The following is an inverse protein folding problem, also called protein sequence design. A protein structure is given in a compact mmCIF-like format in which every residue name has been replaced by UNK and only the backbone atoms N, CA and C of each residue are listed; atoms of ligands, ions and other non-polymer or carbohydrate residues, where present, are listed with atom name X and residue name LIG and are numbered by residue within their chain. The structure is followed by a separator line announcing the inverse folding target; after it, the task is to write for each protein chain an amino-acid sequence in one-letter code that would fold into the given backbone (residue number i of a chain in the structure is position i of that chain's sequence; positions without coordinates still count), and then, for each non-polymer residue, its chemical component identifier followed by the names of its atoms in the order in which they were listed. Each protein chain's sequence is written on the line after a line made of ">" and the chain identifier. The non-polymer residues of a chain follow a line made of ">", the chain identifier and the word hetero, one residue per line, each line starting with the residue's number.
data_IF_412347112228
#
_entry.id   IF_412347112228
#
_cell.length_a   1.000
_cell.length_b   1.000
_cell.length_c   1.000
_cell.angle_alpha   90.00
_cell.angle_beta   90.00
_cell.angle_gamma   90.00
#
_symmetry.space_group_name_H-M   'P 1'
#
loop_
_entity.id
_entity.type
_entity.pdbx_description
1 polymer ?
#
# COMPACT_ATOMS: atom_id res chain seq x y z
N UNK A 1 -12.82 12.35 10.50
CA UNK A 1 -12.71 12.25 12.02
C UNK A 1 -12.43 11.13 12.76
N UNK A 2 -11.61 10.95 13.82
CA UNK A 2 -10.93 9.77 13.96
C UNK A 2 -12.02 9.20 15.01
N UNK A 3 -12.16 7.60 14.85
CA UNK A 3 -13.47 7.10 15.30
C UNK A 3 -13.02 7.31 17.43
N UNK A 4 -13.94 6.70 18.35
CA UNK A 4 -13.56 6.77 19.50
C UNK A 4 -14.87 5.68 20.08
N UNK A 5 -14.53 5.69 21.40
CA UNK A 5 -15.31 4.28 21.80
C UNK A 5 -16.98 5.03 21.49
N UNK A 6 -17.03 6.35 21.69
CA UNK A 6 -18.65 6.79 21.60
C UNK A 6 -19.23 5.92 20.14
N UNK A 7 -18.46 5.68 18.82
CA UNK A 7 -18.95 5.71 18.29
C UNK A 7 -19.36 4.15 17.47
N UNK A 8 -19.01 3.47 18.59
CA UNK A 8 -18.98 2.18 18.20
C UNK A 8 -20.45 1.56 17.70
N UNK A 9 -21.81 2.40 17.78
CA UNK A 9 -22.99 1.71 17.37
C UNK A 9 -23.24 2.74 16.33
N UNK A 10 -22.69 3.72 16.08
CA UNK A 10 -22.87 4.22 14.52
C UNK A 10 -21.63 3.36 13.31
N UNK A 11 -20.72 2.96 14.04
CA UNK A 11 -19.52 2.13 12.78
C UNK A 11 -20.48 0.87 12.52
N UNK A 12 -21.55 0.01 14.00
CA UNK A 12 -22.33 -1.08 13.75
C UNK A 12 -23.09 -0.75 12.33
N UNK A 13 -24.18 0.45 12.48
CA UNK A 13 -24.90 0.69 12.12
C UNK A 13 -24.54 0.78 10.39
N UNK A 14 -23.29 1.53 9.92
CA UNK A 14 -22.32 1.98 8.99
C UNK A 14 -22.59 0.38 8.19
N UNK A 15 -21.57 -0.87 9.43
CA UNK A 15 -21.31 -2.37 9.06
C UNK A 15 -22.77 -2.83 8.08
N UNK A 16 -23.35 -2.85 8.93
CA UNK A 16 -25.24 -3.10 8.27
C UNK A 16 -25.90 -2.81 7.33
N UNK A 17 -25.77 -1.64 7.39
CA UNK A 17 -26.39 -0.89 6.20
C UNK A 17 -25.44 -0.97 4.75
N UNK A 18 -24.31 -0.81 4.72
CA UNK A 18 -23.75 -0.20 3.56
C UNK A 18 -22.21 -1.42 3.53
N UNK A 19 -21.81 -2.10 4.23
CA UNK A 19 -20.59 -2.76 4.67
C UNK A 19 -20.85 -4.47 3.94
N UNK A 20 -21.61 -4.97 5.01
CA UNK A 20 -22.18 -6.39 4.74
C UNK A 20 -22.95 -6.89 3.52
N UNK A 21 -24.02 -5.42 2.94
CA UNK A 21 -24.74 -5.97 1.52
C UNK A 21 -23.92 -5.44 0.58
N UNK A 22 -22.41 -5.18 0.55
CA UNK A 22 -21.54 -4.62 -0.42
C UNK A 22 -20.67 -5.43 -0.73
N UNK A 23 -20.28 -6.47 0.20
CA UNK A 23 -18.87 -6.95 0.65
C UNK A 23 -19.12 -8.34 -0.16
N UNK A 24 -18.04 -8.39 -1.28
CA UNK A 24 -18.00 -9.87 -2.31
C UNK A 24 -17.86 -11.02 -1.79
N UNK A 25 -17.47 -11.26 -0.69
CA UNK A 25 -17.38 -12.47 -0.44
C UNK A 25 -18.52 -12.61 0.77
N UNK A 26 -18.85 -12.15 1.12
CA UNK A 26 -20.70 -11.92 2.18
C UNK A 26 -21.43 -12.17 1.14
N UNK A 27 -21.76 -11.59 0.28
CA UNK A 27 -22.38 -12.05 -0.87
C UNK A 27 -22.55 -13.05 -1.60
N UNK A 28 -21.71 -13.57 -1.52
CA UNK A 28 -20.92 -14.84 -2.16
C UNK A 28 -21.84 -15.71 -1.35
N UNK A 29 -21.83 -16.15 -0.54
CA UNK A 29 -22.18 -16.95 0.80
C UNK A 29 -23.64 -16.54 1.38
N UNK A 30 -24.05 -15.68 0.67
CA UNK A 30 -25.16 -14.78 1.10
C UNK A 30 -25.73 -14.84 2.47
N UNK A 31 -24.85 -13.73 3.40
CA UNK A 31 -24.87 -13.84 4.70
C UNK A 31 -25.60 -12.62 4.80
N UNK A 32 -26.58 -13.17 5.90
CA UNK A 32 -27.53 -12.52 6.34
C UNK A 32 -27.21 -11.13 7.56
N UNK A 33 -28.02 -10.73 8.12
CA UNK A 33 -27.96 -9.85 8.93
C UNK A 33 -27.67 -10.66 10.40
N UNK A 34 -28.50 -11.46 9.91
CA UNK A 34 -28.57 -12.77 11.69
C UNK A 34 -27.27 -13.33 12.03
N UNK A 35 -26.61 -13.60 10.71
CA UNK A 35 -25.13 -14.25 10.66
C UNK A 35 -23.92 -13.53 10.85
N UNK A 36 -24.00 -12.23 10.66
CA UNK A 36 -22.98 -11.17 10.75
C UNK A 36 -22.90 -10.54 12.36
N UNK A 37 -23.89 -10.58 13.04
CA UNK A 37 -23.77 -10.05 13.99
C UNK A 37 -22.96 -9.99 14.84
N UNK A 38 -22.50 -11.42 15.48
CA UNK A 38 -21.08 -11.48 16.70
C UNK A 38 -19.86 -10.47 15.79
N UNK A 39 -19.67 -11.32 14.49
CA UNK A 39 -18.70 -10.71 13.59
C UNK A 39 -18.60 -9.02 13.56
N UNK A 40 -19.33 -8.59 13.05
CA UNK A 40 -19.58 -6.89 13.32
C UNK A 40 -19.94 -6.54 14.44
N UNK A 41 -19.80 -6.46 15.34
CA UNK A 41 -20.05 -6.62 16.86
C UNK A 41 -18.58 -6.19 17.19
N UNK A 42 -17.44 -7.25 16.76
CA UNK A 42 -16.19 -7.57 17.29
C UNK A 42 -15.36 -6.70 16.74
N UNK A 43 -15.88 -6.39 15.09
CA UNK A 43 -15.19 -5.33 14.31
C UNK A 43 -15.83 -3.87 14.36
N UNK A 44 -16.64 -3.15 14.63
CA UNK A 44 -16.91 -2.39 15.30
C UNK A 44 -16.54 -2.00 16.46
N UNK A 45 -16.20 -2.45 17.90
CA UNK A 45 -15.92 -2.50 19.60
C UNK A 45 -14.15 -2.43 18.59
N UNK A 46 -13.42 -3.54 17.79
CA UNK A 46 -12.25 -3.35 17.38
C UNK A 46 -11.62 -2.13 17.12
N UNK A 47 -12.62 -1.80 15.75
CA UNK A 47 -12.49 -0.24 15.13
C UNK A 47 -12.86 0.86 16.17
N UNK A 48 -13.39 0.83 16.87
CA UNK A 48 -13.70 2.22 17.46
C UNK A 48 -12.52 2.52 18.68
N UNK A 49 -11.54 2.98 18.00
CA UNK A 49 -10.22 3.87 18.18
C UNK A 49 -9.54 4.61 17.24
N UNK A 50 -8.66 5.25 18.16
CA UNK A 50 -7.78 6.30 17.92
C UNK A 50 -7.55 6.51 16.18
N UNK A 51 -7.02 5.26 15.73
CA UNK A 51 -6.67 4.63 14.51
C UNK A 51 -7.48 4.60 13.59
N UNK A 52 -8.54 4.71 13.62
CA UNK A 52 -9.56 4.52 12.50
C UNK A 52 -10.03 5.77 12.35
N UNK A 53 -10.77 5.81 11.06
CA UNK A 53 -11.04 7.20 10.52
C UNK A 53 -12.88 6.99 10.30
N UNK A 54 -13.35 8.28 10.40
CA UNK A 54 -15.20 8.19 10.08
C UNK A 54 -14.64 9.26 9.17
N UNK A 55 -15.93 9.23 8.45
CA UNK A 55 -16.02 10.23 6.88
C UNK A 55 -17.28 10.42 7.07
N UNK A 56 -17.86 11.83 7.20
CA UNK A 56 -19.05 12.50 7.00
C UNK A 56 -19.32 13.49 6.33
N UNK A 57 -20.58 13.13 5.95
CA UNK A 57 -21.04 14.50 4.84
C UNK A 57 -22.75 15.20 5.71
N UNK A 58 -22.30 16.36 6.63
CA UNK A 58 -23.04 16.72 7.83
C UNK A 58 -22.91 16.14 8.63
N UNK A 59 -24.03 15.64 9.59
CA UNK A 59 -23.94 14.70 10.24
C UNK A 59 -23.79 13.24 9.87
N UNK A 60 -23.88 12.78 8.83
CA UNK A 60 -24.16 11.63 8.04
C UNK A 60 -22.86 10.23 7.74
N UNK A 61 -22.43 9.75 8.50
CA UNK A 61 -21.76 8.48 8.14
C UNK A 61 -20.98 8.23 6.95
N UNK A 62 -20.22 8.70 5.95
CA UNK A 62 -20.91 8.28 4.59
C UNK A 62 -19.77 7.41 4.26
N UNK A 63 -18.30 6.98 5.12
CA UNK A 63 -17.10 6.57 5.07
C UNK A 63 -16.21 6.32 6.41
N UNK A 64 -16.05 4.94 6.34
CA UNK A 64 -15.42 4.52 7.06
C UNK A 64 -14.11 3.71 7.16
N UNK A 65 -12.91 3.51 7.64
CA UNK A 65 -11.29 2.65 7.59
C UNK A 65 -11.33 2.81 8.76
N UNK A 66 -11.70 1.71 9.37
CA UNK A 66 -11.17 0.91 10.94
C UNK A 66 -9.89 0.05 10.56
N UNK A 67 -9.40 0.43 11.43
CA UNK A 67 -7.47 -0.01 11.82
C UNK A 67 -7.48 -0.27 13.09
N UNK A 68 -6.54 -1.28 12.94
CA UNK A 68 -6.01 -1.69 14.28
C UNK A 68 -4.71 -1.56 14.96
N UNK A 69 -4.17 -1.01 15.45
CA UNK A 69 -2.57 -0.64 15.37
C UNK A 69 -2.03 -2.35 16.77
N UNK A 70 -0.90 -2.88 15.94
CA UNK A 70 -0.19 -3.88 16.56
C UNK A 70 1.46 -3.45 16.98
N UNK A 71 1.78 -3.34 18.24
CA UNK A 71 2.52 -3.73 18.71
C UNK A 71 3.44 -5.01 19.31
N UNK A 72 4.48 -5.55 17.95
CA UNK A 72 4.88 -7.16 18.42
C UNK A 72 5.81 -6.65 19.45
N UNK A 73 6.72 -5.73 20.00
CA UNK A 73 7.22 -6.02 21.36
C UNK A 73 6.41 -6.41 22.65
N UNK A 74 5.44 -6.61 22.29
CA UNK A 74 4.11 -7.16 23.44
C UNK A 74 3.95 -8.17 23.47
N UNK A 75 4.05 -8.74 22.15
CA UNK A 75 2.96 -10.28 22.36
C UNK A 75 3.80 -11.12 21.60
N UNK A 76 4.65 -12.32 22.64
CA UNK A 76 5.42 -13.53 22.25
C UNK A 76 4.71 -14.63 21.68
N UNK A 77 3.50 -14.20 20.45
CA UNK A 77 3.03 -15.06 19.93
C UNK A 77 3.45 -15.87 19.01
N UNK A 78 3.36 -17.70 19.18
CA UNK A 78 3.77 -18.40 18.16
C UNK A 78 2.73 -17.91 16.81
N UNK A 79 4.09 -18.10 15.95
CA UNK A 79 3.72 -17.86 14.50
C UNK A 79 3.41 -18.68 13.82
N UNK A 80 1.73 -19.22 13.39
CA UNK A 80 1.35 -20.49 12.80
C UNK A 80 2.19 -20.78 11.68
N UNK A 81 1.93 -22.40 11.64
CA UNK A 81 2.85 -23.30 10.27
C UNK A 81 1.76 -22.61 9.18
N UNK A 82 2.69 -22.62 7.82
CA UNK A 82 2.09 -22.02 6.96
C UNK A 82 1.15 -23.08 6.47
N UNK A 83 -0.49 -22.82 6.01
CA UNK A 83 -0.84 -24.03 5.17
C UNK A 83 -1.05 -23.95 4.11
N UNK A 84 -0.74 -25.57 3.08
CA UNK A 84 -1.01 -25.70 2.07
C UNK A 84 -2.71 -25.52 1.57
N UNK A 85 -3.11 -24.84 1.29
CA UNK A 85 -4.64 -24.42 0.75
C UNK A 85 -4.53 -25.32 -0.57
N UNK A 86 -3.88 -25.88 -1.51
CA UNK A 86 -3.86 -26.57 -2.45
C UNK A 86 -4.52 -28.26 -1.63
N UNK A 87 -4.25 -28.48 -0.71
CA UNK A 87 -4.49 -29.66 0.02
C UNK A 87 -5.19 -29.77 1.31
N UNK A 88 -5.64 -28.76 1.77
CA UNK A 88 -6.18 -28.15 3.06
C UNK A 88 -7.39 -28.35 2.50
N UNK A 89 -8.72 -28.81 3.84
CA UNK A 89 -9.19 -28.79 3.35
C UNK A 89 -10.21 -27.61 5.03
N UNK A 90 -10.84 -26.62 4.88
CA UNK A 90 -10.95 -25.67 5.98
C UNK A 90 -12.08 -26.16 6.78
N UNK A 91 -12.90 -27.00 6.79
CA UNK A 91 -14.12 -27.53 7.44
C UNK A 91 -13.56 -27.28 8.72
N UNK A 92 -13.04 -28.00 9.63
CA UNK A 92 -12.62 -28.09 11.24
C UNK A 92 -12.07 -26.74 11.33
N UNK A 93 -11.55 -25.77 10.52
CA UNK A 93 -11.05 -24.59 10.93
C UNK A 93 -12.44 -23.79 11.32
N UNK A 94 -13.57 -23.99 9.90
CA UNK A 94 -14.60 -22.98 10.15
C UNK A 94 -15.05 -23.64 11.08
N UNK A 95 -15.56 -24.61 11.33
CA UNK A 95 -16.09 -25.12 12.94
C UNK A 95 -15.78 -24.90 14.63
N UNK A 96 -14.26 -24.42 14.04
CA UNK A 96 -13.42 -24.06 15.29
C UNK A 96 -13.51 -22.77 15.99
N UNK A 97 -14.11 -21.79 14.73
CA UNK A 97 -14.31 -20.37 14.40
C UNK A 97 -14.65 -20.04 15.28
N UNK A 98 -14.67 -18.59 15.97
CA UNK A 98 -15.13 -18.00 17.28
C UNK A 98 -16.69 -17.64 17.33
N UNK A 99 -17.14 -17.72 16.39
CA UNK A 99 -18.97 -17.19 16.08
C UNK A 99 -19.72 -18.43 16.08
N UNK A 100 -20.80 -17.93 16.44
CA UNK A 100 -22.22 -19.07 16.49
C UNK A 100 -22.46 -19.59 15.52
N UNK A 101 -22.24 -18.22 14.78
CA UNK A 101 -22.79 -18.59 13.29
C UNK A 101 -22.24 -18.78 12.20
N UNK A 102 -22.00 -20.00 11.61
CA UNK A 102 -20.95 -20.73 10.28
C UNK A 102 -20.56 -19.97 9.21
N UNK A 103 -21.53 -19.09 8.97
CA UNK A 103 -20.95 -17.86 7.44
C UNK A 103 -20.12 -17.26 8.16
N UNK A 104 -20.23 -16.56 9.33
CA UNK A 104 -19.30 -15.79 10.33
C UNK A 104 -18.08 -16.47 10.49
N UNK A 105 -17.54 -17.34 10.79
CA UNK A 105 -16.58 -18.18 10.88
C UNK A 105 -16.05 -18.88 9.13
N UNK A 106 -17.10 -18.49 8.43
CA UNK A 106 -16.37 -18.35 6.51
C UNK A 106 -15.44 -18.11 6.76
N UNK A 107 -16.01 -16.58 6.70
CA UNK A 107 -15.72 -15.18 6.64
C UNK A 107 -13.95 -15.33 7.36
N UNK A 108 -14.53 -15.30 8.90
CA UNK A 108 -13.17 -15.18 9.93
C UNK A 108 -12.26 -16.09 9.74
N UNK A 109 -12.21 -17.17 9.18
CA UNK A 109 -11.06 -18.06 8.58
C UNK A 109 -10.28 -17.79 8.00
N UNK A 110 -10.81 -17.60 6.80
CA UNK A 110 -10.23 -16.78 5.00
C UNK A 110 -9.28 -15.69 6.08
N UNK A 111 -9.82 -14.61 6.39
CA UNK A 111 -9.57 -13.62 7.10
C UNK A 111 -8.23 -13.81 7.95
N UNK A 112 -8.65 -15.11 8.85
CA UNK A 112 -7.11 -15.09 9.99
C UNK A 112 -5.98 -15.53 9.35
N UNK A 113 -6.37 -16.70 8.53
CA UNK A 113 -5.47 -17.40 7.58
C UNK A 113 -5.17 -16.20 7.02
N UNK A 114 -4.81 -15.41 6.06
CA UNK A 114 -4.41 -14.17 5.53
C UNK A 114 -3.58 -13.36 6.41
N UNK A 115 -3.91 -12.99 7.76
CA UNK A 115 -3.30 -12.82 8.41
C UNK A 115 -2.17 -13.09 9.05
N UNK A 116 -1.92 -14.64 9.60
CA UNK A 116 -1.16 -15.28 9.98
C UNK A 116 -0.08 -15.76 8.64
N UNK A 117 -0.24 -15.22 7.64
CA UNK A 117 0.81 -15.12 6.44
C UNK A 117 1.32 -14.23 6.75
N UNK A 118 0.52 -12.57 7.08
CA UNK A 118 1.32 -11.58 7.40
C UNK A 118 2.30 -11.85 9.10
N UNK A 119 1.96 -11.98 9.78
CA UNK A 119 2.93 -12.41 11.17
C UNK A 119 3.96 -12.95 10.70
N UNK A 120 3.79 -14.15 9.61
CA UNK A 120 4.91 -14.85 9.42
C UNK A 120 5.93 -14.00 8.13
N UNK A 121 5.88 -13.30 7.29
CA UNK A 121 6.22 -13.25 6.50
C UNK A 121 6.65 -11.39 6.39
N UNK A 122 6.38 -10.84 7.87
CA UNK A 122 6.66 -9.15 7.92
C UNK A 122 7.99 -10.01 9.05
N UNK A 123 7.69 -10.43 9.95
CA UNK A 123 8.87 -10.93 11.02
C UNK A 123 8.27 -10.33 12.29
N UNK A 124 8.66 -11.04 13.21
CA UNK A 124 8.47 -10.52 14.78
C UNK A 124 9.09 -9.07 15.08
N UNK A 125 8.40 -8.44 16.05
CA UNK A 125 9.39 -6.83 16.61
C UNK A 125 8.84 -5.84 15.45
N UNK A 126 7.87 -5.70 14.90
CA UNK A 126 7.38 -4.69 13.90
C UNK A 126 5.94 -4.07 14.67
N UNK A 127 6.23 -2.61 14.56
CA UNK A 127 4.91 -1.77 15.12
C UNK A 127 4.39 -1.77 13.58
N UNK A 128 2.80 -2.06 13.76
CA UNK A 128 1.99 -2.24 12.43
C UNK A 128 0.92 -1.86 12.38
N UNK A 129 0.16 -0.97 11.75
CA UNK A 129 -1.05 -0.54 11.48
C UNK A 129 -1.97 -1.70 10.75
N UNK A 130 -3.13 -2.58 10.53
CA UNK A 130 -3.73 -3.24 9.61
C UNK A 130 -5.02 -2.38 9.67
N UNK A 131 -5.39 -1.99 8.05
CA UNK A 131 -6.49 -1.67 7.87
C UNK A 131 -7.54 -2.88 7.79
N UNK A 132 -8.40 -2.68 8.51
CA UNK A 132 -9.44 -4.13 8.80
C UNK A 132 -10.36 -4.02 7.54
N UNK A 133 -11.17 -2.93 7.78
CA UNK A 133 -12.62 -2.63 6.92
C UNK A 133 -12.22 -1.33 6.09
N UNK A 134 -12.69 -1.22 4.90
CA UNK A 134 -12.56 -0.29 4.26
C UNK A 134 -13.95 0.36 3.36
N UNK A 135 -14.48 1.28 3.49
CA UNK A 135 -15.45 1.43 3.06
C UNK A 135 -15.42 2.07 1.16
N UNK A 136 -16.36 1.92 0.24
CA UNK A 136 -16.75 2.35 -0.84
C UNK A 136 -16.52 3.40 -1.39
N UNK A 137 -15.99 4.17 -2.17
CA UNK A 137 -16.25 5.33 -2.46
C UNK A 137 -15.26 6.50 -2.50
N UNK A 138 -15.04 6.32 -0.79
CA UNK A 138 -14.22 7.30 -0.04
C UNK A 138 -12.78 6.22 -0.06
N UNK A 139 -12.39 5.44 -0.41
CA UNK A 139 -11.07 4.14 -0.07
C UNK A 139 -10.03 4.98 -0.45
N UNK A 140 -9.32 5.82 -1.54
CA UNK A 140 -8.43 6.54 -1.62
C UNK A 140 -7.97 7.08 -0.78
N UNK A 141 -8.35 8.29 -0.44
CA UNK A 141 -8.48 9.38 0.65
C UNK A 141 -8.41 8.67 1.99
N UNK A 142 -9.53 7.77 2.49
CA UNK A 142 -9.04 6.62 3.48
C UNK A 142 -8.00 6.51 3.35
N UNK A 143 -7.48 5.48 2.95
CA UNK A 143 -6.49 4.72 3.06
C UNK A 143 -5.14 5.54 3.28
N UNK A 144 -5.32 6.76 2.31
CA UNK A 144 -4.13 8.01 2.56
C UNK A 144 -4.27 8.28 3.90
N UNK A 145 -5.29 8.29 4.86
CA UNK A 145 -5.50 8.91 5.83
C UNK A 145 -5.08 7.78 6.85
N UNK A 146 -5.03 6.55 6.54
CA UNK A 146 -4.86 5.56 6.81
C UNK A 146 -2.96 4.95 7.38
N UNK A 147 -2.43 5.08 6.22
CA UNK A 147 -0.92 5.71 6.03
C UNK A 147 -0.30 6.64 6.96
N UNK A 148 -1.04 7.76 6.69
CA UNK A 148 -0.73 9.02 7.34
C UNK A 148 -0.61 8.61 8.83
N UNK A 149 -1.76 8.29 9.33
CA UNK A 149 -1.83 7.91 11.11
C UNK A 149 -0.50 6.84 11.41
N UNK A 150 -0.24 5.52 10.31
CA UNK A 150 1.00 4.91 10.16
C UNK A 150 2.40 5.14 10.91
N UNK A 151 1.92 6.66 9.68
CA UNK A 151 3.80 7.40 10.01
C UNK A 151 3.80 8.06 11.50
N UNK A 152 2.38 8.73 11.61
CA UNK A 152 2.85 9.21 12.91
C UNK A 152 2.93 8.61 14.40
N UNK A 153 2.39 6.97 14.12
CA UNK A 153 2.82 6.30 15.46
C UNK A 153 4.04 5.60 14.84
N UNK A 154 4.48 6.10 13.64
CA UNK A 154 6.35 4.96 13.99
C UNK A 154 5.69 3.79 13.44
N UNK A 155 5.11 3.32 12.67
CA UNK A 155 4.62 2.00 12.20
C UNK A 155 5.76 1.74 11.22
N UNK A 156 6.06 0.48 10.97
CA UNK A 156 7.14 -0.27 10.56
C UNK A 156 6.38 -0.74 9.03
N UNK A 157 5.30 -0.96 9.31
CA UNK A 157 4.37 -1.53 8.13
C UNK A 157 2.78 -1.19 8.02
N UNK A 158 2.33 -0.85 7.13
CA UNK A 158 0.82 -0.97 6.95
C UNK A 158 0.36 -1.91 6.07
N UNK A 159 -0.62 -3.07 6.13
CA UNK A 159 -0.86 -4.36 6.25
C UNK A 159 -2.53 -3.85 5.96
N UNK A 160 -2.72 -5.38 5.21
CA UNK A 160 -4.24 -5.28 5.61
C UNK A 160 -4.58 -6.72 4.80
N UNK A 161 -6.12 -7.34 4.89
CA UNK A 161 -6.46 -8.65 3.76
C UNK A 161 -7.46 -7.96 3.32
N UNK A 162 -7.32 -8.37 1.77
CA UNK A 162 -8.31 -7.76 1.00
C UNK A 162 -8.89 -8.58 0.26
N UNK A 163 -10.66 -8.82 0.68
CA UNK A 163 -11.22 -9.66 0.18
C UNK A 163 -11.66 -9.57 -1.31
N UNK A 164 -12.04 -8.04 -1.96
CA UNK A 164 -12.79 -7.63 -3.06
C UNK A 164 -11.80 -6.95 -3.97
N UNK A 165 -11.89 -7.02 -5.07
CA UNK A 165 -11.23 -6.32 -6.59
C UNK A 165 -11.07 -5.07 -6.14
N UNK A 166 -12.02 -4.04 -5.61
CA UNK A 166 -11.79 -3.09 -5.50
C UNK A 166 -11.16 -2.36 -4.37
N UNK A 167 -10.76 -2.84 -3.16
CA UNK A 167 -9.91 -2.29 -2.07
C UNK A 167 -8.66 -3.08 -2.58
N UNK A 168 -8.65 -4.28 -2.83
CA UNK A 168 -7.26 -4.70 -3.80
C UNK A 168 -6.56 -3.63 -4.54
N UNK A 169 -7.16 -2.90 -5.43
CA UNK A 169 -6.69 -2.16 -6.29
C UNK A 169 -6.26 -0.78 -5.61
N UNK A 170 -7.42 -0.43 -4.99
CA UNK A 170 -7.26 1.18 -3.83
C UNK A 170 -5.67 0.95 -3.03
N UNK A 171 -5.79 -0.25 -2.28
CA UNK A 171 -4.37 -0.81 -1.50
C UNK A 171 -3.03 -0.67 -2.81
N UNK A 172 -3.63 -1.12 -3.68
CA UNK A 172 -2.19 -1.12 -4.79
C UNK A 172 -1.65 -0.18 -5.39
N UNK A 173 -3.34 0.84 -5.87
CA UNK A 173 -2.67 2.21 -6.33
C UNK A 173 -1.71 3.13 -4.76
N UNK A 174 -2.10 2.76 -3.41
CA UNK A 174 -1.38 3.55 -2.07
C UNK A 174 -0.08 2.64 -2.03
N UNK A 175 0.38 1.76 -3.01
CA UNK A 175 1.79 1.17 -2.73
C UNK A 175 1.60 -0.16 -2.30
N UNK A 176 0.73 -1.06 -1.47
CA UNK A 176 0.52 -1.90 -0.64
C UNK A 176 0.82 -2.86 -1.82
N UNK A 177 1.86 -3.99 -1.80
CA UNK A 177 1.52 -5.00 -2.54
C UNK A 177 1.52 -6.32 -1.91
N UNK A 178 0.98 -7.41 -2.82
CA UNK A 178 0.87 -8.11 -2.37
C UNK A 178 1.94 -9.41 -1.83
N UNK A 179 1.59 -9.79 -0.42
CA UNK A 179 2.66 -10.56 -0.23
C UNK A 179 2.58 -12.14 -0.21
N UNK A 180 1.18 -12.27 -0.02
CA UNK A 180 0.58 -13.57 0.13
C UNK A 180 -1.25 -13.88 -0.44
N UNK A 181 -1.25 -14.74 -1.35
CA UNK A 181 -2.69 -14.69 -1.99
C UNK A 181 -3.25 -16.33 -1.38
N UNK A 182 -4.44 -16.17 -1.13
CA UNK A 182 -5.57 -17.49 -0.54
C UNK A 182 -6.04 -17.38 -1.87
N UNK A 183 -6.47 -18.14 -3.31
CA UNK A 183 -7.34 -18.33 -4.27
C UNK A 183 -8.40 -19.03 -3.96
N UNK A 184 -9.52 -18.45 -3.83
CA UNK A 184 -11.22 -18.68 -3.63
C UNK A 184 -11.67 -20.31 -3.95
N UNK A 185 -10.62 -20.77 -5.21
CA UNK A 185 -10.68 -22.33 -5.34
C UNK A 185 -9.90 -23.11 -4.68
N UNK A 186 -9.13 -22.81 -3.84
CA UNK A 186 -8.38 -23.73 -3.14
C UNK A 186 -9.16 -23.36 -1.46
N UNK A 187 -9.46 -22.13 -1.22
CA UNK A 187 -10.17 -22.53 0.42
C UNK A 187 -11.85 -23.13 0.09
N UNK A 188 -11.65 -24.21 0.35
CA UNK A 188 -12.57 -25.39 0.62
C UNK A 188 -13.21 -25.77 1.80
N UNK A 189 -14.51 -26.31 1.95
CA UNK A 189 -15.04 -26.68 3.16
C UNK A 189 -15.53 -28.29 2.11
N UNK A 190 -15.29 -29.10 2.72
CA UNK A 190 -15.93 -30.43 2.42
C UNK A 190 -15.91 -30.40 1.04
N UNK A 191 -14.49 -30.13 0.78
CA UNK A 191 -14.41 -30.24 -0.62
C UNK A 191 -14.64 -28.98 -2.03
N UNK A 192 -15.26 -28.26 -0.61
CA UNK A 192 -16.32 -27.28 -1.97
C UNK A 192 -15.75 -25.66 -2.16
N UNK A 193 -15.50 -24.97 -3.20
CA UNK A 193 -14.66 -23.61 -2.67
C UNK A 193 -16.04 -22.93 -1.95
N UNK A 194 -15.75 -22.12 -0.76
CA UNK A 194 -16.47 -21.51 0.08
C UNK A 194 -17.07 -20.28 -0.37
N UNK A 195 -16.08 -19.34 -1.20
CA UNK A 195 -16.32 -18.29 -1.95
C UNK A 195 -16.51 -18.60 -3.58
N UNK A 196 -17.46 -18.36 -4.06
CA UNK A 196 -17.90 -18.73 -5.46
C UNK A 196 -18.23 -17.53 -6.20
N UNK A 197 -18.46 -17.20 -7.29
CA UNK A 197 -19.00 -16.36 -7.91
C UNK A 197 -19.63 -15.01 -7.94
N UNK A 198 -18.30 -14.55 -6.94
CA UNK A 198 -18.18 -12.75 -6.81
C UNK A 198 -18.78 -12.08 -7.84
N UNK A 199 -19.81 -11.39 -7.78
CA UNK A 199 -20.10 -10.14 -8.55
C UNK A 199 -19.06 -9.08 -9.27
N UNK A 200 -17.82 -9.03 -8.49
CA UNK A 200 -16.41 -8.06 -8.72
C UNK A 200 -15.67 -9.13 -9.43
N UNK A 201 -15.60 -10.49 -9.63
CA UNK A 201 -14.54 -10.82 -10.58
C UNK A 201 -13.51 -10.91 -9.62
N UNK A 202 -13.10 -10.77 -8.21
CA UNK A 202 -11.99 -11.19 -7.59
C UNK A 202 -11.98 -13.07 -7.44
N UNK A 203 -10.86 -13.29 -7.58
CA UNK A 203 -9.93 -14.53 -7.61
C UNK A 203 -9.29 -15.21 -5.99
N UNK A 204 -9.00 -14.24 -5.39
CA UNK A 204 -8.11 -14.41 -4.21
C UNK A 204 -8.71 -13.46 -3.28
N UNK A 205 -8.42 -14.25 -1.73
CA UNK A 205 -8.10 -13.41 -1.08
C UNK A 205 -7.21 -13.04 -0.88
N UNK A 206 -6.65 -11.24 -0.52
CA UNK A 206 -4.55 -10.96 -0.48
C UNK A 206 -4.54 -10.47 1.05
N UNK A 207 -3.38 -11.18 1.33
CA UNK A 207 -2.39 -10.43 2.14
C UNK A 207 -1.77 -9.23 1.26
N UNK A 208 -1.73 -8.04 1.77
CA UNK A 208 -1.26 -6.68 1.54
C UNK A 208 -0.38 -5.90 2.40
N UNK A 209 0.85 -5.36 2.01
CA UNK A 209 1.43 -4.70 3.01
C UNK A 209 2.43 -3.87 2.15
N UNK A 210 2.58 -2.63 2.78
CA UNK A 210 4.08 -1.75 2.47
C UNK A 210 4.69 -1.32 3.71
N UNK A 211 6.04 -1.66 3.46
CA UNK A 211 6.78 -1.47 4.49
C UNK A 211 7.40 0.24 4.46
N UNK A 212 7.09 0.84 5.50
CA UNK A 212 6.68 2.14 5.50
C UNK A 212 8.34 3.03 5.48
N UNK A 213 9.63 1.62 5.89
CA UNK A 213 10.76 2.20 6.09
C UNK A 213 11.61 2.50 4.57
N UNK A 214 11.18 1.52 3.67
CA UNK A 214 11.14 2.10 2.43
C UNK A 214 10.06 2.45 1.71
N UNK A 215 8.88 3.17 2.07
CA UNK A 215 8.20 4.05 1.84
C UNK A 215 8.79 5.40 2.04
N UNK A 216 9.46 5.79 3.12
CA UNK A 216 10.01 7.41 3.36
C UNK A 216 10.99 7.83 2.41
N UNK A 217 11.56 6.36 1.79
CA UNK A 217 12.83 6.31 0.58
C UNK A 217 11.48 6.66 -0.94
N UNK A 218 10.43 5.73 -1.13
CA UNK A 218 9.82 6.23 -1.93
C UNK A 218 8.52 7.04 -2.27
N UNK A 219 7.81 7.95 -1.11
CA UNK A 219 7.16 8.81 -0.65
C UNK A 219 7.72 9.90 -1.90
N UNK A 220 9.19 10.20 -2.08
CA UNK A 220 10.12 11.03 -2.96
C UNK A 220 9.90 10.84 -3.90
N UNK A 221 9.13 9.51 -4.37
CA UNK A 221 9.45 8.93 -6.08
C UNK A 221 8.08 8.04 -6.39
N UNK A 222 6.72 8.29 -5.73
CA UNK A 222 5.52 7.97 -6.12
C UNK A 222 4.49 8.83 -6.17
N UNK A 223 4.36 9.87 -6.19
CA UNK A 223 3.46 10.39 -6.81
C UNK A 223 3.25 10.52 -7.94
N UNK A 224 2.38 10.03 -8.88
CA UNK A 224 2.06 10.47 -9.81
C UNK A 224 1.03 11.97 -10.09
N UNK A 225 0.58 11.81 -8.91
CA UNK A 225 -0.32 13.47 -8.72
C UNK A 225 0.35 14.51 -8.34
N UNK A 226 1.91 15.01 -8.46
CA UNK A 226 2.65 15.71 -8.55
C UNK A 226 3.56 16.42 -9.94
N UNK A 227 2.65 16.00 -10.71
CA UNK A 227 3.14 16.44 -12.42
C UNK A 227 1.96 17.30 -12.97
N UNK A 228 2.29 18.41 -12.77
CA UNK A 228 1.01 19.41 -13.91
C UNK A 228 1.56 19.94 -15.11
N UNK A 229 0.73 19.52 -15.78
CA UNK A 229 1.22 20.27 -17.23
C UNK A 229 0.78 21.35 -17.61
N UNK A 230 1.17 22.69 -17.53
CA UNK A 230 0.64 23.52 -17.78
C UNK A 230 0.20 23.89 -19.77
N UNK A 231 -0.21 25.58 -19.56
CA UNK A 231 -0.40 25.21 -21.31
C UNK A 231 0.99 26.94 -21.88
N UNK A 232 1.04 27.18 -20.54
CA UNK A 232 2.74 27.82 -21.02
C UNK A 232 2.31 29.32 -20.13
N UNK A 233 0.97 29.43 -19.83
CA UNK A 233 0.73 30.79 -19.00
C UNK A 233 0.63 30.98 -17.35
N UNK A 234 1.01 28.91 -16.68
CA UNK A 234 1.61 29.22 -15.51
C UNK A 234 2.48 29.96 -15.24
N UNK A 235 2.24 30.94 -13.65
CA UNK A 235 2.95 31.38 -13.02
C UNK A 235 4.01 30.39 -11.77
N UNK A 236 5.38 29.43 -11.96
CA UNK A 236 5.95 28.98 -10.90
C UNK A 236 5.83 29.73 -9.14
N UNK A 237 5.45 30.97 -8.95
CA UNK A 237 5.22 31.61 -8.35
C UNK A 237 3.46 30.98 -7.36
N UNK A 238 2.82 31.13 -8.25
CA UNK A 238 1.42 31.10 -8.40
C UNK A 238 1.13 29.56 -7.95
N UNK A 239 1.68 28.44 -8.49
CA UNK A 239 1.76 27.42 -8.42
C UNK A 239 2.48 26.85 -7.01
N UNK A 240 3.51 27.46 -6.91
CA UNK A 240 4.39 27.74 -5.16
C UNK A 240 3.32 27.43 -3.81
N UNK A 241 2.48 28.69 -4.14
CA UNK A 241 1.31 29.37 -3.68
C UNK A 241 0.03 27.94 -3.54
N UNK A 242 -0.07 27.76 -4.35
CA UNK A 242 -1.43 26.57 -4.58
C UNK A 242 -0.73 25.44 -3.34
N UNK A 243 0.51 25.00 -3.73
CA UNK A 243 1.17 23.82 -3.11
C UNK A 243 1.15 24.30 -1.77
N UNK A 244 1.85 25.22 -1.55
CA UNK A 244 1.68 25.84 0.14
C UNK A 244 0.49 25.96 0.78
N UNK A 245 -0.36 26.64 -0.07
CA UNK A 245 -1.89 26.45 0.92
C UNK A 245 -2.22 24.83 0.76
N UNK A 246 -1.92 23.69 -0.01
CA UNK A 246 -2.31 22.76 -0.03
C UNK A 246 -1.83 22.04 1.11
N UNK A 247 -0.09 22.22 1.66
CA UNK A 247 1.22 21.96 2.43
C UNK A 247 0.06 22.18 4.25
N UNK A 248 -0.47 23.89 4.49
CA UNK A 248 -0.91 24.45 5.11
C UNK A 248 -2.21 23.55 5.44
N UNK A 249 -3.31 23.32 4.73
CA UNK A 249 -4.40 22.89 5.00
C UNK A 249 -3.89 21.38 5.01
N UNK A 250 -2.94 20.94 5.16
CA UNK A 250 -2.79 19.46 5.68
C UNK A 250 -1.65 19.24 7.07
N UNK A 251 -1.55 20.69 7.13
CA UNK A 251 -0.60 20.67 8.40
C UNK A 251 1.13 20.45 8.52
N UNK A 252 1.62 20.19 6.70
CA UNK A 252 2.63 20.05 6.31
C UNK A 252 3.33 20.77 7.05
N UNK A 253 4.60 20.83 7.30
CA UNK A 253 5.59 22.24 7.83
C UNK A 253 6.75 21.95 7.26
N UNK A 254 7.23 20.78 6.29
CA UNK A 254 8.41 20.20 5.45
C UNK A 254 7.96 21.30 3.71
N UNK A 255 9.80 21.60 3.95
CA UNK A 255 10.44 22.46 2.67
C UNK A 255 10.05 21.73 1.21
N UNK A 256 8.84 22.08 0.34
CA UNK A 256 9.15 21.69 -1.16
C UNK A 256 9.56 22.11 -2.27
N UNK A 257 10.47 21.65 -2.76
CA UNK A 257 10.57 21.76 -4.44
C UNK A 257 10.30 21.89 -5.63
N UNK A 258 9.95 23.02 -6.40
CA UNK A 258 9.65 23.10 -8.01
C UNK A 258 10.11 23.11 -8.99
N UNK A 259 10.03 22.01 -9.84
CA UNK A 259 11.05 21.74 -10.81
C UNK A 259 10.40 21.85 -11.80
N UNK A 260 10.56 22.36 -12.92
CA UNK A 260 10.49 22.35 -14.23
C UNK A 260 11.47 21.06 -14.89
N UNK A 261 10.15 20.60 -15.52
CA UNK A 261 11.29 19.35 -16.42
C UNK A 261 11.44 19.48 -18.09
N UNK A 262 10.96 20.85 -18.48
CA UNK A 262 11.32 21.14 -19.75
C UNK A 262 12.49 21.63 -19.60
N UNK A 263 12.61 22.72 -18.36
CA UNK A 263 14.12 22.71 -17.98
C UNK A 263 15.28 21.56 -18.09
N UNK A 264 15.13 21.03 -17.00
CA UNK A 264 15.76 19.50 -17.20
C UNK A 264 16.12 18.79 -18.48
N UNK A 265 15.11 18.73 -19.56
CA UNK A 265 15.07 18.53 -20.90
C UNK A 265 15.97 19.11 -21.63
N UNK A 266 15.78 20.41 -21.44
CA UNK A 266 16.49 21.52 -22.47
C UNK A 266 17.57 21.71 -21.74
N UNK A 267 18.34 21.08 -21.06
CA UNK A 267 19.79 21.18 -20.08
C UNK A 267 20.30 19.55 -20.70
N UNK A 268 19.76 18.85 -20.96
CA UNK A 268 20.30 17.43 -21.35
C UNK A 268 20.36 17.88 -23.05
N UNK A 269 19.50 18.58 -23.68
CA UNK A 269 19.22 18.60 -25.04
C UNK A 269 20.73 19.84 -25.48
N UNK A 270 21.07 20.80 -24.58
CA UNK A 270 22.25 21.42 -24.93
C UNK A 270 23.47 20.78 -24.38
N UNK A 271 23.32 19.99 -23.48
CA UNK A 271 24.28 18.84 -23.12
C UNK A 271 24.79 18.05 -24.83
N UNK A 272 23.67 17.77 -25.57
CA UNK A 272 23.97 16.45 -26.60
C UNK A 272 24.28 17.35 -27.50
N UNK A 273 23.83 18.75 -27.37
CA UNK A 273 24.52 19.51 -28.71
C UNK A 273 26.27 20.10 -28.55
N UNK A 274 26.34 20.16 -27.30
CA UNK A 274 27.61 20.79 -27.11
C UNK A 274 28.80 19.62 -27.07
N UNK A 275 28.32 18.84 -26.71
CA UNK A 275 29.11 17.42 -26.42
C UNK A 275 28.81 16.01 -27.39
N UNK A 276 28.30 15.92 -28.42
CA UNK A 276 27.28 15.21 -29.16
C UNK A 276 28.27 13.54 -29.13
N UNK A 277 29.21 13.42 -29.16
CA UNK A 277 30.53 12.26 -28.53
C UNK A 277 30.18 11.73 -27.18
N UNK A 278 29.79 12.49 -26.07
CA UNK A 278 29.81 12.42 -24.82
C UNK A 278 28.22 11.66 -24.12
N UNK A 279 28.27 10.38 -23.87
CA UNK A 279 27.03 9.46 -23.60
C UNK A 279 27.13 10.17 -22.31
N UNK A 280 25.69 11.08 -22.31
CA UNK A 280 25.66 11.82 -20.25
C UNK A 280 25.31 10.34 -19.64
N UNK A 281 25.74 10.57 -18.37
CA UNK A 281 25.51 9.56 -17.11
C UNK A 281 25.01 10.82 -15.94
N UNK A 282 23.85 10.57 -15.38
CA UNK A 282 23.41 11.43 -14.55
C UNK A 282 23.70 10.86 -13.56
N UNK A 283 24.23 11.46 -12.25
CA UNK A 283 24.67 11.39 -11.02
C UNK A 283 23.51 10.91 -10.21
N UNK A 284 22.41 10.12 -9.95
CA UNK A 284 21.60 9.80 -9.61
C UNK A 284 21.11 10.69 -7.94
N UNK A 285 22.65 10.44 -7.00
CA UNK A 285 22.59 11.16 -5.84
C UNK A 285 22.12 12.73 -6.08
N UNK A 286 22.49 13.73 -7.02
CA UNK A 286 22.15 14.72 -7.07
C UNK A 286 20.67 15.41 -6.64
N UNK A 287 19.77 14.46 -7.77
CA UNK A 287 18.44 14.69 -7.25
C UNK A 287 17.58 13.12 -7.56
N UNK A 288 17.15 12.45 -6.44
CA UNK A 288 16.94 11.01 -6.98
C UNK A 288 14.99 11.29 -7.07
N UNK A 289 14.70 12.42 -7.49
CA UNK A 289 13.18 12.59 -7.91
C UNK A 289 12.84 11.85 -8.94
N UNK A 290 11.66 11.20 -9.04
CA UNK A 290 11.44 9.97 -10.11
C UNK A 290 10.84 10.60 -11.45
N UNK A 291 10.54 11.79 -11.15
CA UNK A 291 10.30 12.66 -12.53
C UNK A 291 11.21 12.60 -13.11
N UNK A 292 12.24 13.76 -12.75
CA UNK A 292 13.72 13.77 -13.11
C UNK A 292 14.18 12.90 -14.00
N UNK A 293 14.45 11.78 -13.45
CA UNK A 293 14.88 10.91 -13.82
C UNK A 293 14.41 9.63 -14.67
N UNK A 294 12.90 9.84 -14.93
CA UNK A 294 12.05 9.61 -15.84
C UNK A 294 12.15 10.26 -16.89
N UNK A 295 12.05 11.72 -16.83
CA UNK A 295 12.28 12.69 -17.78
C UNK A 295 13.85 12.51 -18.58
N UNK A 296 14.56 12.34 -17.98
CA UNK A 296 16.26 12.14 -18.31
C UNK A 296 16.59 10.41 -19.15
N UNK A 297 15.92 9.50 -18.58
CA UNK A 297 16.10 8.03 -19.08
C UNK A 297 14.78 8.23 -20.38
N UNK A 298 13.60 8.83 -20.86
CA UNK A 298 12.97 9.06 -21.76
C UNK A 298 13.35 9.68 -22.94
N UNK A 299 14.66 10.39 -22.51
CA UNK A 299 15.53 11.48 -23.58
C UNK A 299 16.47 11.19 -23.60
N UNK A 300 16.99 9.60 -23.56
CA UNK A 300 18.35 9.02 -23.25
C UNK A 300 19.02 9.14 -22.70
N UNK A 301 19.32 10.03 -21.39
CA UNK A 301 20.43 9.65 -20.47
C UNK A 301 20.57 8.24 -19.94
N UNK A 302 21.82 7.92 -19.46
CA UNK A 302 22.17 7.17 -18.95
C UNK A 302 22.38 7.79 -17.46
N UNK A 303 22.63 6.62 -16.79
CA UNK A 303 23.08 6.76 -14.51
C UNK A 303 24.09 6.28 -14.00
N UNK A 304 24.70 7.50 -13.40
CA UNK A 304 25.79 6.82 -12.35
C UNK A 304 24.88 6.51 -10.94
N UNK A 305 25.41 5.44 -10.09
CA UNK A 305 24.55 5.23 -8.79
C UNK A 305 25.53 5.49 -8.25
N UNK A 306 25.50 5.30 -6.47
CA UNK A 306 26.20 5.80 -5.70
C UNK A 306 26.05 4.12 -4.74
N UNK A 307 24.87 3.51 -4.39
CA UNK A 307 24.32 3.22 -3.72
C UNK A 307 23.79 1.86 -4.17
N UNK A 308 23.00 0.76 -3.33
CA UNK A 308 22.06 -0.13 -3.87
C UNK A 308 20.74 0.30 -4.49
N UNK A 309 20.52 1.31 -3.11
CA UNK A 309 19.42 2.21 -3.08
C UNK A 309 18.81 2.40 -4.28
N UNK A 310 20.17 3.47 -5.05
CA UNK A 310 19.97 4.73 -6.16
C UNK A 310 19.88 3.73 -7.45
N UNK A 311 20.42 2.37 -7.73
CA UNK A 311 20.74 1.30 -8.54
C UNK A 311 19.98 0.83 -8.76
N UNK A 312 18.91 0.17 -7.90
CA UNK A 312 17.34 -0.70 -7.66
C UNK A 312 16.03 0.25 -8.06
N UNK A 313 16.56 1.81 -7.75
CA UNK A 313 15.67 2.73 -7.75
C UNK A 313 15.67 2.88 -10.14
N UNK A 314 16.68 3.05 -10.05
CA UNK A 314 16.50 2.57 -11.91
C UNK A 314 15.85 1.66 -12.55
N UNK A 315 16.85 0.68 -11.56
CA UNK A 315 16.24 -1.00 -12.35
C UNK A 315 14.93 -1.21 -12.04
N UNK A 316 14.02 -0.99 -10.79
CA UNK A 316 12.84 -1.27 -10.26
C UNK A 316 11.48 -0.49 -11.29
N UNK A 317 12.27 0.81 -11.97
CA UNK A 317 11.39 1.58 -12.17
C UNK A 317 11.55 1.68 -14.18
N UNK A 318 12.16 0.47 -13.97
CA UNK A 318 12.97 0.32 -15.61
C UNK A 318 13.34 1.42 -16.33
N UNK A 319 14.00 2.26 -15.58
CA UNK A 319 14.49 3.60 -16.65
C UNK A 319 15.77 3.65 -17.10
N UNK A 320 16.69 2.35 -16.91
CA UNK A 320 17.65 2.52 -17.83
C UNK A 320 17.96 0.69 -17.90
N UNK A 321 18.60 0.27 -18.97
CA UNK A 321 19.38 -1.35 -18.80
C UNK A 321 20.68 -1.27 -18.04
N UNK A 322 20.87 -2.69 -17.92
CA UNK A 322 21.68 -2.87 -16.73
C UNK A 322 23.40 -2.10 -17.43
N UNK A 323 23.66 -2.17 -18.73
CA UNK A 323 24.64 -1.25 -19.19
C UNK A 323 24.93 0.22 -19.61
N UNK A 324 23.49 0.46 -19.16
CA UNK A 324 23.60 1.84 -19.08
C UNK A 324 23.57 2.73 -17.57
N UNK A 325 24.22 1.84 -16.52
CA UNK A 325 24.24 1.92 -15.48
C UNK A 325 25.58 1.93 -15.19
N UNK A 326 26.33 2.65 -14.05
CA UNK A 326 27.60 2.61 -13.60
C UNK A 326 27.33 2.41 -12.49
N UNK A 327 28.04 2.01 -11.28
CA UNK A 327 28.34 2.16 -9.59
C UNK A 327 28.94 2.79 -9.94
N UNK A 328 29.45 4.36 -9.62
CA UNK A 328 30.52 5.26 -10.03
C UNK A 328 31.32 5.92 -8.21
N UNK A 329 30.39 4.82 -7.11
CA UNK A 329 30.97 5.43 -6.07
C UNK A 329 32.58 5.01 -5.76
N UNK A 330 33.39 6.23 -5.31
CA UNK A 330 34.66 6.24 -5.21
C UNK A 330 34.86 4.83 -3.97
N UNK A 331 34.38 4.68 -2.87
CA UNK A 331 34.48 3.73 -2.12
C UNK A 331 33.21 2.37 -1.94
N UNK A 332 33.71 1.26 -2.99
CA UNK A 332 32.66 0.63 -3.05
C UNK A 332 32.22 -0.94 -2.04
N UNK A 333 31.14 -0.89 -1.48
CA UNK A 333 30.80 -1.62 -0.24
C UNK A 333 30.92 -2.92 -0.80
N UNK A 334 30.98 -4.39 -0.15
CA UNK A 334 31.05 -5.60 -0.54
C UNK A 334 29.70 -5.72 -0.90
N UNK A 335 28.41 -5.09 -0.17
CA UNK A 335 27.42 -5.49 -0.84
C UNK A 335 26.70 -4.84 -1.90
N UNK A 336 27.28 -3.70 -2.28
CA UNK A 336 27.15 -2.79 -3.94
C UNK A 336 27.83 -3.25 -4.88
N UNK A 337 29.28 -3.62 -4.68
CA UNK A 337 29.55 -4.82 -5.47
C UNK A 337 28.70 -5.84 -6.55
N UNK A 338 28.84 -6.68 -4.95
CA UNK A 338 27.82 -8.07 -5.63
C UNK A 338 26.42 -7.66 -5.60
N UNK A 339 25.81 -6.44 -5.48
CA UNK A 339 24.25 -6.19 -6.11
C UNK A 339 24.42 -5.86 -7.58
N UNK A 340 26.00 -4.96 -7.96
CA UNK A 340 25.96 -4.18 -9.20
C UNK A 340 26.44 -5.56 -10.06
N UNK A 341 27.10 -6.53 -9.74
CA UNK A 341 27.73 -7.99 -10.42
C UNK A 341 26.07 -8.83 -10.70
N UNK A 342 25.34 -8.94 -9.71
CA UNK A 342 23.97 -9.80 -9.54
C UNK A 342 23.43 -9.52 -10.58
N UNK A 343 23.44 -7.81 -10.96
CA UNK A 343 22.31 -6.95 -12.07
C UNK A 343 22.98 -7.20 -13.25
N UNK A 344 24.38 -7.25 -13.46
CA UNK A 344 24.93 -6.82 -14.73
C UNK A 344 25.29 -5.51 -15.21
N UNK A 345 25.48 -4.94 -13.79
CA UNK A 345 25.82 -2.99 -13.63
C UNK A 345 27.18 -3.24 -14.24
N UNK A 346 27.58 -2.01 -14.81
CA UNK A 346 28.92 -1.67 -15.11
C UNK A 346 29.89 -1.26 -13.44
N UNK A 347 30.68 -1.38 -13.43
CA UNK A 347 32.08 -0.59 -12.08
C UNK A 347 33.09 0.35 -12.00
#
# INVERSE_FOLDING_TARGET
>A
EQASEKDEEKILEFLFAQFGLSEPISKSIKLTKGDAIELFCDNAKQGSNKYSTLAYDGDRLVGLCLCSLKDSDTEDTLVPAEVDFENHDCAEDIKKGPYKEHKANEIVTLVHALEDSLKRLIGKHKKVLKIDILSKGLGKALTRRAVEIALTERCDWVVTTATSSASQRIFAKAGLRVIYEIPYEHFRENGNPVFQNLYDGCSAGRAMAVNLFVCNIMQISLNTDDIYQHDGTANAIEFARKVAADYDARDIFEPFAIIDLDVVKKQLDLWKFALPSVKPYYAVKCNPDLNILKTLSANGACFDCASITEMHQILSNNLAASNEIILAHAIKSRQCIQYAIKNGITM
#
